data_IF_426341248843
#
_entry.id   IF_426341248843
#
_cell.length_a   1.000
_cell.length_b   1.000
_cell.length_c   1.000
_cell.angle_alpha   90.00
_cell.angle_beta   90.00
_cell.angle_gamma   90.00
#
_symmetry.space_group_name_H-M   'P 1'
#
loop_
_entity.id
_entity.type
_entity.pdbx_description
1 polymer ?
#
# COMPACT_ATOMS: atom_id res chain seq x y z
N UNK A 1 40.53 -15.32 74.99
CA UNK A 1 39.43 -15.09 73.99
C UNK A 1 39.56 -14.86 72.74
N UNK A 2 39.72 -14.92 71.70
CA UNK A 2 39.75 -14.70 70.16
C UNK A 2 38.34 -14.28 69.76
N UNK A 3 38.45 -13.19 68.47
CA UNK A 3 37.43 -13.23 68.12
C UNK A 3 37.77 -14.28 66.62
N UNK A 4 35.99 -14.72 65.79
CA UNK A 4 36.01 -15.23 64.92
C UNK A 4 36.22 -14.21 63.52
N UNK A 5 36.63 -14.97 62.72
CA UNK A 5 36.83 -13.77 61.38
C UNK A 5 36.15 -14.49 60.09
N UNK A 6 34.70 -14.01 60.16
CA UNK A 6 34.53 -13.59 59.01
C UNK A 6 34.65 -13.59 57.65
N UNK A 7 34.94 -14.63 56.91
CA UNK A 7 34.74 -14.57 55.51
C UNK A 7 34.05 -14.02 54.42
N UNK A 8 33.91 -12.72 54.01
CA UNK A 8 33.12 -13.00 52.99
C UNK A 8 33.52 -13.27 51.73
N UNK A 9 32.29 -14.12 51.00
CA UNK A 9 32.65 -14.53 49.88
C UNK A 9 31.88 -13.19 48.92
N UNK A 10 32.94 -12.67 47.64
CA UNK A 10 32.36 -12.03 46.94
C UNK A 10 32.11 -12.76 45.56
N UNK A 11 31.43 -12.94 45.27
CA UNK A 11 30.78 -13.80 43.82
C UNK A 11 30.60 -12.49 43.15
N UNK A 12 32.03 -12.92 42.05
CA UNK A 12 31.70 -11.90 40.56
C UNK A 12 30.64 -12.30 39.57
N UNK A 13 29.83 -11.89 39.61
CA UNK A 13 28.82 -12.03 38.62
C UNK A 13 29.72 -11.57 37.27
N UNK A 14 29.77 -12.26 36.42
CA UNK A 14 30.60 -12.05 34.97
C UNK A 14 29.14 -11.97 33.61
N UNK A 15 28.92 -10.83 33.84
CA UNK A 15 28.07 -10.26 33.12
C UNK A 15 28.91 -10.20 31.36
N UNK A 16 28.57 -11.13 30.85
CA UNK A 16 28.63 -11.62 29.79
C UNK A 16 27.46 -10.34 28.74
N UNK A 17 28.20 -9.34 28.54
CA UNK A 17 27.43 -8.35 27.69
C UNK A 17 27.56 -8.92 26.27
N UNK A 18 26.67 -9.87 25.17
CA UNK A 18 26.26 -10.35 24.31
C UNK A 18 26.50 -8.81 23.75
N UNK A 19 27.42 -8.08 22.80
CA UNK A 19 27.68 -7.35 21.99
C UNK A 19 26.75 -8.24 20.68
N UNK A 20 25.37 -7.89 20.52
CA UNK A 20 24.19 -8.00 19.22
C UNK A 20 25.62 -6.43 17.97
N UNK A 21 26.73 -7.25 17.63
CA UNK A 21 27.27 -6.76 16.56
C UNK A 21 25.89 -6.65 15.30
N UNK A 22 25.79 -5.61 14.65
CA UNK A 22 25.02 -5.12 13.65
C UNK A 22 25.70 -5.95 12.96
N UNK A 23 25.67 -6.87 11.95
CA UNK A 23 26.46 -7.63 10.93
C UNK A 23 26.50 -6.29 10.15
N UNK A 24 27.81 -6.18 10.04
CA UNK A 24 28.14 -4.92 8.49
C UNK A 24 27.11 -4.72 7.59
N UNK A 25 26.53 -4.23 6.58
CA UNK A 25 25.84 -4.50 5.12
C UNK A 25 26.86 -4.82 4.40
N UNK A 26 26.03 -5.88 3.89
CA UNK A 26 26.62 -6.53 2.99
C UNK A 26 26.72 -6.30 1.25
N UNK A 27 27.76 -5.41 0.66
CA UNK A 27 27.78 -5.20 -0.33
C UNK A 27 27.58 -6.07 -1.40
N UNK A 28 26.46 -6.26 -2.51
CA UNK A 28 26.40 -6.34 -3.83
C UNK A 28 27.13 -5.50 -4.98
N UNK A 29 27.74 -6.07 -5.54
CA UNK A 29 28.19 -5.39 -6.80
C UNK A 29 28.27 -6.25 -8.31
N UNK A 30 27.66 -5.92 -9.32
CA UNK A 30 27.73 -6.71 -10.57
C UNK A 30 26.70 -6.84 -11.68
N UNK A 31 25.99 -7.71 -12.05
CA UNK A 31 25.04 -8.37 -12.52
C UNK A 31 24.52 -9.44 -12.33
N UNK A 32 22.99 -9.44 -11.73
CA UNK A 32 22.82 -10.58 -11.19
C UNK A 32 21.49 -11.77 -12.48
N UNK A 33 21.73 -11.78 -13.44
CA UNK A 33 20.26 -12.27 -13.84
C UNK A 33 19.47 -12.72 -13.27
N UNK A 34 20.11 -14.17 -12.38
CA UNK A 34 18.84 -14.31 -11.09
C UNK A 34 18.03 -14.02 -10.92
N UNK A 35 18.41 -12.78 -10.59
CA UNK A 35 17.29 -11.63 -10.15
C UNK A 35 16.21 -11.25 -10.93
N UNK A 36 16.86 -11.04 -12.43
CA UNK A 36 15.91 -10.30 -13.11
C UNK A 36 14.57 -11.86 -13.17
N UNK A 37 13.67 -10.47 -13.36
CA UNK A 37 12.39 -10.71 -13.30
C UNK A 37 11.60 -10.46 -14.84
N UNK A 38 10.32 -11.40 -15.57
CA UNK A 38 9.95 -9.99 -16.49
C UNK A 38 8.38 -10.22 -16.53
N UNK A 39 7.79 -9.31 -16.88
CA UNK A 39 6.53 -9.39 -17.34
C UNK A 39 6.45 -8.42 -19.22
N UNK A 40 5.22 -9.16 -19.82
CA UNK A 40 5.11 -9.32 -20.73
C UNK A 40 4.28 -8.32 -21.60
N UNK A 41 3.63 -7.12 -20.42
CA UNK A 41 2.55 -6.25 -20.22
C UNK A 41 3.24 -4.91 -21.24
N UNK A 42 2.24 -4.28 -21.65
CA UNK A 42 2.66 -3.43 -22.28
C UNK A 42 3.43 -1.77 -22.08
N UNK A 43 3.21 -1.54 -20.31
CA UNK A 43 3.53 -0.94 -19.41
C UNK A 43 3.58 -1.83 -17.76
N UNK A 44 4.75 -1.81 -17.87
CA UNK A 44 5.10 -2.85 -16.62
C UNK A 44 6.41 -2.11 -15.44
N UNK A 45 6.24 -2.90 -14.53
CA UNK A 45 7.37 -2.59 -13.50
C UNK A 45 7.06 -3.41 -12.70
N UNK A 46 8.05 -3.07 -11.60
CA UNK A 46 7.61 -3.39 -9.73
C UNK A 46 6.44 -2.97 -9.14
N UNK A 47 5.91 -3.22 -8.91
CA UNK A 47 4.36 -3.13 -8.10
C UNK A 47 4.46 -2.54 -6.72
N UNK A 48 5.20 -3.45 -6.00
CA UNK A 48 5.26 -3.77 -4.81
C UNK A 48 6.54 -4.76 -4.04
N UNK A 49 7.95 -4.20 -3.31
CA UNK A 49 8.63 -5.20 -2.78
C UNK A 49 8.61 -4.65 -1.42
N UNK A 50 8.63 -5.75 -0.45
CA UNK A 50 8.66 -5.96 1.06
C UNK A 50 9.69 -7.45 1.67
N UNK A 51 10.45 -6.64 2.17
CA UNK A 51 11.14 -8.06 3.34
C UNK A 51 9.64 -8.71 4.35
N UNK A 52 10.27 -9.77 3.99
CA UNK A 52 9.00 -10.50 4.99
C UNK A 52 9.15 -11.73 5.31
N UNK A 53 9.38 -12.07 6.09
CA UNK A 53 9.86 -14.36 6.95
C UNK A 53 11.05 -14.87 6.51
N UNK A 54 12.21 -13.61 6.58
CA UNK A 54 13.35 -13.38 6.24
C UNK A 54 13.57 -14.08 4.28
N UNK A 55 12.85 -12.94 3.84
CA UNK A 55 12.85 -13.08 1.82
C UNK A 55 12.52 -11.59 1.73
N UNK A 56 12.58 -11.90 0.55
CA UNK A 56 12.18 -10.16 -0.49
C UNK A 56 11.27 -10.48 -1.30
N UNK A 57 10.06 -10.18 -1.10
CA UNK A 57 8.53 -10.00 -1.66
C UNK A 57 8.60 -9.51 -2.74
N UNK A 58 8.74 -9.44 -3.98
CA UNK A 58 7.99 -8.72 -5.09
C UNK A 58 7.17 -9.10 -5.90
N UNK A 59 6.36 -8.46 -6.45
CA UNK A 59 5.27 -8.60 -6.97
C UNK A 59 5.22 -7.88 -8.56
N UNK A 60 5.36 -8.07 -9.97
CA UNK A 60 5.47 -7.18 -11.07
C UNK A 60 3.97 -6.63 -11.48
N UNK A 61 3.86 -5.57 -11.91
CA UNK A 61 3.12 -4.54 -12.51
C UNK A 61 2.77 -4.51 -13.73
N UNK A 62 1.14 -4.68 -14.02
CA UNK A 62 0.73 -4.73 -15.43
C UNK A 62 -0.40 -3.79 -15.30
N UNK A 63 -0.20 -2.55 -15.18
CA UNK A 63 -1.47 -1.68 -14.97
C UNK A 63 -2.34 -1.67 -16.12
N UNK A 64 -2.71 -1.77 -16.85
CA UNK A 64 -4.02 -2.37 -17.93
C UNK A 64 -4.42 -4.10 -17.81
N UNK A 65 -4.17 -4.37 -16.85
CA UNK A 65 -4.16 -6.01 -17.19
C UNK A 65 -4.85 -6.51 -15.62
N UNK A 66 -6.10 -6.15 -15.42
CA UNK A 66 -6.59 -6.30 -13.57
C UNK A 66 -6.85 -7.84 -13.51
N UNK A 67 -6.71 -8.99 -14.40
CA UNK A 67 -7.13 -10.32 -14.68
C UNK A 67 -6.43 -11.37 -15.64
N UNK A 68 -5.72 -11.65 -14.94
CA UNK A 68 -4.53 -12.50 -15.75
C UNK A 68 -3.54 -12.69 -16.92
N UNK A 69 -2.85 -11.38 -15.97
CA UNK A 69 -1.78 -10.86 -16.57
C UNK A 69 -0.45 -11.90 -16.36
N UNK A 70 0.34 -11.63 -17.22
CA UNK A 70 1.61 -12.43 -17.10
C UNK A 70 2.73 -11.96 -15.40
N UNK A 71 1.82 -11.08 -14.99
CA UNK A 71 2.47 -10.79 -13.24
C UNK A 71 2.35 -11.48 -12.67
N UNK A 72 3.85 -11.54 -12.33
CA UNK A 72 4.06 -12.93 -11.03
C UNK A 72 4.12 -12.15 -9.44
N UNK A 73 4.14 -13.23 -8.64
CA UNK A 73 4.86 -13.34 -7.51
C UNK A 73 6.05 -14.07 -7.23
N UNK A 74 7.26 -12.98 -7.02
CA UNK A 74 8.51 -13.43 -6.51
C UNK A 74 8.87 -13.70 -5.24
N UNK A 75 9.62 -14.63 -4.71
CA UNK A 75 10.38 -15.11 -3.13
C UNK A 75 11.58 -14.75 -3.66
N UNK A 76 12.44 -13.89 -2.88
CA UNK A 76 14.22 -13.96 -3.39
C UNK A 76 14.14 -14.53 -1.78
N UNK A 77 15.28 -15.18 -1.72
CA UNK A 77 15.92 -15.93 -0.56
C UNK A 77 17.26 -15.27 -0.27
N UNK A 78 17.65 -15.19 1.07
CA UNK A 78 18.74 -14.51 1.31
C UNK A 78 20.35 -14.75 0.26
N UNK A 79 20.28 -15.50 -0.32
CA UNK A 79 21.33 -16.02 -0.98
C UNK A 79 21.26 -15.68 -2.64
N UNK A 80 20.17 -15.53 -2.92
CA UNK A 80 19.81 -14.07 -4.00
C UNK A 80 18.89 -14.95 -4.49
N UNK A 81 18.15 -16.38 -4.71
CA UNK A 81 17.67 -17.41 -5.13
C UNK A 81 16.90 -16.73 -5.64
N UNK A 82 15.67 -16.50 -6.80
CA UNK A 82 14.38 -16.11 -7.37
C UNK A 82 13.66 -17.58 -7.63
N UNK A 83 12.43 -17.30 -6.40
CA UNK A 83 11.42 -18.32 -6.33
C UNK A 83 10.18 -17.84 -7.24
N UNK A 84 10.02 -18.01 -8.35
CA UNK A 84 8.35 -17.68 -8.82
C UNK A 84 7.49 -18.56 -8.37
N UNK A 85 6.27 -17.72 -7.91
CA UNK A 85 5.30 -18.45 -7.21
C UNK A 85 4.41 -19.06 -7.69
N UNK A 86 3.89 -20.43 -7.23
CA UNK A 86 2.92 -20.96 -8.57
C UNK A 86 1.15 -20.35 -7.96
N UNK A 87 1.28 -19.68 -6.72
CA UNK A 87 -0.05 -19.56 -6.27
C UNK A 87 -0.37 -17.75 -7.52
N UNK A 88 0.62 -17.11 -8.42
CA UNK A 88 0.57 -16.31 -8.93
C UNK A 88 -0.26 -15.93 -9.63
N UNK A 89 -1.63 -15.40 -9.97
CA UNK A 89 -2.85 -14.87 -10.43
C UNK A 89 -2.72 -13.88 -11.64
N UNK A 90 -1.84 -13.11 -11.65
CA UNK A 90 -1.60 -11.83 -12.67
C UNK A 90 -2.50 -10.72 -11.52
N UNK A 91 -2.84 -9.98 -12.75
CA UNK A 91 -3.12 -8.25 -11.78
C UNK A 91 -1.92 -7.68 -11.52
N UNK A 92 -2.70 -6.47 -10.95
CA UNK A 92 -1.67 -5.23 -10.77
C UNK A 92 -1.10 -4.73 -9.23
N UNK A 93 -0.44 -5.24 -8.39
CA UNK A 93 -0.39 -4.05 -7.58
C UNK A 93 0.34 -3.63 -7.23
N UNK A 94 -0.07 -2.35 -6.57
CA UNK A 94 0.90 -1.35 -5.88
C UNK A 94 0.99 -1.31 -4.14
N UNK A 95 -0.32 -1.90 -3.87
CA UNK A 95 -0.30 -1.92 -1.91
C UNK A 95 0.48 -3.17 -1.78
N UNK A 96 1.02 -3.03 -0.39
CA UNK A 96 1.47 -4.43 0.33
C UNK A 96 1.42 -3.49 2.33
N UNK A 97 1.14 -4.35 3.03
CA UNK A 97 0.82 -3.93 4.41
C UNK A 97 1.17 -4.98 4.90
N UNK A 98 2.10 -4.93 6.02
CA UNK A 98 2.39 -6.05 7.06
C UNK A 98 1.29 -5.83 8.10
N UNK A 99 0.38 -7.03 7.72
CA UNK A 99 -1.31 -6.56 8.81
C UNK A 99 -0.33 -7.33 10.06
N UNK A 100 0.28 -6.79 11.44
CA UNK A 100 0.58 -7.68 12.22
C UNK A 100 -0.51 -7.99 13.42
N UNK A 101 -1.75 -7.93 12.91
CA UNK A 101 -2.81 -8.97 14.20
C UNK A 101 -2.59 -10.06 13.70
N UNK A 102 -2.61 -10.56 12.43
CA UNK A 102 -2.48 -11.78 12.05
C UNK A 102 -1.19 -12.34 11.49
N UNK A 103 -0.13 -11.19 11.94
CA UNK A 103 1.20 -12.22 11.34
C UNK A 103 1.46 -12.51 9.60
N UNK A 104 1.02 -11.61 8.80
CA UNK A 104 0.91 -11.85 7.79
C UNK A 104 0.83 -10.88 6.83
N UNK A 105 2.11 -10.54 5.52
CA UNK A 105 2.55 -9.62 4.03
C UNK A 105 1.12 -9.81 3.46
N UNK A 106 0.28 -8.84 3.43
CA UNK A 106 -0.56 -8.72 2.32
C UNK A 106 0.28 -7.71 1.47
N UNK A 107 0.06 -8.50 -0.13
CA UNK A 107 0.66 -7.55 -1.19
C UNK A 107 -0.22 -8.02 -2.47
N UNK A 108 -0.85 -6.97 -3.44
CA UNK A 108 -1.60 -7.55 -3.61
C UNK A 108 -3.18 -8.40 -3.51
N UNK A 109 -3.27 -8.96 -4.07
CA UNK A 109 -4.18 -9.94 -3.60
C UNK A 109 -3.69 -11.32 -2.80
N UNK A 110 -2.46 -11.63 -2.48
CA UNK A 110 -1.79 -12.29 -1.60
C UNK A 110 -1.78 -11.94 -0.27
N UNK A 111 -2.01 -13.12 0.53
CA UNK A 111 -1.68 -13.08 1.94
C UNK A 111 -0.60 -14.27 2.18
N UNK A 112 0.79 -13.54 2.42
CA UNK A 112 1.58 -14.11 3.05
C UNK A 112 1.82 -14.54 4.50
N UNK A 113 1.89 -15.67 5.51
CA UNK A 113 2.07 -16.17 6.73
C UNK A 113 3.62 -16.00 6.68
N UNK A 114 3.91 -16.03 8.35
CA UNK A 114 5.10 -16.10 9.00
C UNK A 114 5.73 -17.27 7.89
N UNK A 115 5.65 -18.60 8.25
CA UNK A 115 5.67 -19.09 7.66
C UNK A 115 5.86 -19.97 5.65
N UNK A 116 5.45 -18.61 5.59
CA UNK A 116 5.54 -18.36 4.04
C UNK A 116 4.65 -18.92 2.65
N UNK A 117 3.66 -19.43 3.94
CA UNK A 117 2.17 -19.88 3.17
C UNK A 117 1.74 -18.54 2.12
N UNK A 118 1.49 -19.07 0.92
CA UNK A 118 0.60 -17.92 0.58
C UNK A 118 -0.69 -18.31 -0.12
N UNK A 119 -1.62 -17.32 0.53
CA UNK A 119 -3.06 -17.75 0.20
C UNK A 119 -3.41 -16.36 -1.05
N UNK A 120 -4.21 -16.41 -1.55
CA UNK A 120 -4.49 -15.71 -2.63
C UNK A 120 -6.42 -15.41 -2.91
N UNK A 121 -6.84 -14.14 -2.70
CA UNK A 121 -7.71 -13.85 -3.19
C UNK A 121 -8.38 -13.93 -4.58
N UNK A 122 -8.88 -14.75 -5.39
CA UNK A 122 -9.48 -15.29 -6.78
C UNK A 122 -9.34 -13.79 -7.27
N UNK A 123 -9.40 -13.27 -8.39
CA UNK A 123 -9.29 -12.24 -9.36
C UNK A 123 -10.92 -11.67 -9.61
N UNK A 124 -11.37 -12.45 -9.97
CA UNK A 124 -13.06 -12.80 -9.48
C UNK A 124 -13.93 -12.08 -8.30
N UNK A 125 -13.16 -12.13 -7.40
CA UNK A 125 -14.22 -11.97 -5.81
C UNK A 125 -13.48 -10.43 -5.96
N UNK A 126 -12.50 -10.03 -6.18
CA UNK A 126 -11.96 -8.81 -6.00
C UNK A 126 -10.94 -8.31 -7.39
N UNK A 127 -12.02 -7.70 -8.23
CA UNK A 127 -11.86 -7.18 -9.41
C UNK A 127 -11.01 -5.89 -9.39
N UNK A 128 -10.22 -5.61 -10.23
CA UNK A 128 -9.53 -4.84 -10.82
C UNK A 128 -8.07 -4.40 -10.00
N UNK A 129 -7.44 -3.65 -10.22
CA UNK A 129 -5.69 -3.49 -9.82
C UNK A 129 -5.55 -3.19 -8.59
N UNK A 130 -5.03 -3.78 -7.58
CA UNK A 130 -5.08 -4.09 -6.36
C UNK A 130 -4.12 -2.45 -5.94
N UNK A 131 -4.83 -1.38 -5.31
CA UNK A 131 -3.66 0.26 -5.46
C UNK A 131 -3.40 0.49 -3.99
N UNK A 132 -4.53 -0.14 -3.11
CA UNK A 132 -4.24 0.44 -1.59
C UNK A 132 -4.68 -0.89 -0.62
N UNK A 133 -4.12 -1.06 0.14
CA UNK A 133 -4.90 -1.90 1.38
C UNK A 133 -4.57 -0.63 3.13
N UNK A 134 -5.98 -0.80 3.64
CA UNK A 134 -5.74 -0.12 5.19
C UNK A 134 -6.10 -1.47 6.25
N UNK A 135 -5.92 -0.79 7.41
CA UNK A 135 -6.21 -1.57 8.96
C UNK A 135 -8.10 -1.22 8.73
N UNK A 136 -8.51 -2.40 9.19
CA UNK A 136 -9.89 -2.10 9.33
C UNK A 136 -10.10 -1.30 10.60
N UNK A 137 -11.15 -0.05 10.83
CA UNK A 137 -11.17 0.90 11.61
C UNK A 137 -11.86 -0.12 12.71
N UNK A 138 -12.41 -0.80 12.79
CA UNK A 138 -13.31 -1.24 13.95
C UNK A 138 -12.72 -2.58 14.33
N UNK A 139 -12.37 -3.37 13.66
CA UNK A 139 -11.86 -4.92 13.39
C UNK A 139 -10.99 -5.70 12.72
N UNK A 140 -9.66 -4.06 13.72
CA UNK A 140 -8.48 -4.79 12.51
C UNK A 140 -7.73 -5.78 13.14
N UNK A 141 -7.85 -6.89 13.78
CA UNK A 141 -7.31 -8.34 14.56
C UNK A 141 -7.98 -8.89 13.11
N UNK A 142 -9.33 -8.86 12.65
CA UNK A 142 -9.86 -9.93 11.83
C UNK A 142 -9.83 -9.58 10.58
N UNK A 143 -9.75 -7.92 9.72
CA UNK A 143 -10.22 -7.69 8.23
C UNK A 143 -9.50 -6.43 8.08
N UNK A 144 -8.95 -6.08 7.17
CA UNK A 144 -8.70 -5.36 6.19
C UNK A 144 -8.92 -4.14 4.97
N UNK A 145 -9.05 -3.68 4.95
CA UNK A 145 -10.38 -2.57 3.59
C UNK A 145 -8.68 -3.24 2.20
N UNK A 146 -9.13 -2.73 1.33
CA UNK A 146 -8.57 -2.78 0.27
C UNK A 146 -9.51 -1.92 -0.98
N UNK A 147 -8.41 -1.19 -1.79
CA UNK A 147 -9.02 -0.60 -2.55
C UNK A 147 -8.93 -1.02 -4.10
N UNK A 148 -9.45 -1.13 -4.85
CA UNK A 148 -9.25 -1.64 -6.78
C UNK A 148 -9.07 -0.43 -7.57
N UNK A 149 -8.22 -0.19 -8.41
CA UNK A 149 -8.07 1.33 -9.22
C UNK A 149 -9.61 1.02 -10.41
N UNK A 150 -9.99 0.24 -10.52
CA UNK A 150 -11.46 -0.05 -11.32
C UNK A 150 -13.02 -0.20 -10.43
N UNK A 151 -12.76 -0.70 -9.37
CA UNK A 151 -14.20 -1.08 -9.25
C UNK A 151 -14.49 -0.82 -7.66
N UNK A 152 -13.37 -0.43 -6.97
CA UNK A 152 -14.11 0.11 -5.36
C UNK A 152 -13.73 -0.21 -4.25
N UNK A 153 -13.99 0.03 -2.94
CA UNK A 153 -13.83 -0.14 -1.58
C UNK A 153 -14.75 -1.91 -1.25
N UNK A 154 -13.36 -3.08 -0.64
CA UNK A 154 -14.01 -3.69 -0.17
C UNK A 154 -13.42 -3.82 1.21
N UNK A 155 -13.99 -4.83 2.00
CA UNK A 155 -13.53 -5.45 3.78
C UNK A 155 -13.22 -6.85 2.89
N UNK A 156 -12.19 -7.95 4.09
CA UNK A 156 -11.63 -8.61 3.66
C UNK A 156 -11.51 -9.29 5.00
N UNK A 157 -11.55 -10.87 5.29
CA UNK A 157 -11.28 -11.38 6.34
C UNK A 157 -9.94 -11.86 6.38
N UNK A 158 -8.62 -11.72 7.05
CA UNK A 158 -7.71 -11.84 7.32
C UNK A 158 -7.24 -13.48 7.38
N UNK A 159 -8.23 -14.11 7.83
CA UNK A 159 -8.19 -15.81 8.39
C UNK A 159 -8.74 -16.39 6.86
N UNK A 160 -9.72 -16.44 6.28
CA UNK A 160 -11.27 -17.03 5.41
C UNK A 160 -10.79 -16.37 3.84
N UNK A 161 -10.14 -14.80 3.85
CA UNK A 161 -10.59 -14.55 2.21
C UNK A 161 -11.59 -13.92 2.24
N UNK A 162 -12.38 -13.90 2.67
CA UNK A 162 -13.64 -13.52 2.57
C UNK A 162 -13.91 -11.83 2.41
N UNK A 163 -14.34 -11.80 0.81
CA UNK A 163 -14.68 -10.42 0.34
C UNK A 163 -16.14 -10.40 0.45
N UNK A 164 -15.82 -8.94 0.97
CA UNK A 164 -17.15 -8.05 0.67
C UNK A 164 -17.19 -6.28 0.06
N UNK A 165 -17.87 -6.08 -0.64
CA UNK A 165 -17.91 -5.11 -1.59
C UNK A 165 -18.65 -3.89 -0.70
N UNK A 166 -18.09 -3.00 -0.41
CA UNK A 166 -18.52 -1.86 0.61
C UNK A 166 -19.23 -0.46 -0.32
N UNK A 167 -18.12 -0.20 -1.15
CA UNK A 167 -18.53 0.63 -2.11
C UNK A 167 -17.90 0.44 -3.29
N UNK A 168 -18.74 1.12 -4.73
CA UNK A 168 -18.35 0.63 -6.28
C UNK A 168 -18.45 1.86 -6.55
N UNK A 169 -16.92 1.99 -7.52
CA UNK A 169 -16.52 3.37 -7.99
C UNK A 169 -17.71 3.34 -9.64
N UNK A 170 -18.22 4.19 -9.44
CA UNK A 170 -19.19 4.33 -10.73
C UNK A 170 -18.87 4.63 -11.73
N UNK A 171 -17.45 5.34 -11.88
CA UNK A 171 -16.93 5.58 -13.39
C UNK A 171 -15.87 4.72 -13.59
N UNK A 172 -15.40 3.76 -13.11
CA UNK A 172 -14.94 2.26 -13.36
C UNK A 172 -15.94 1.73 -14.23
N UNK A 173 -16.27 1.40 -15.54
CA UNK A 173 -16.91 0.53 -16.05
C UNK A 173 -16.25 -0.91 -16.66
N UNK A 174 -16.67 -2.35 -15.63
CA UNK A 174 -15.54 -3.07 -16.32
C UNK A 174 -15.73 -3.50 -17.66
N UNK A 175 -14.69 -3.50 -18.14
CA UNK A 175 -14.07 -4.14 -19.59
C UNK A 175 -15.01 -5.63 -20.13
N UNK A 176 -15.91 -5.86 -20.98
CA UNK A 176 -16.39 -6.51 -21.51
C UNK A 176 -15.59 -8.12 -21.31
N UNK A 177 -16.21 -8.75 -20.77
CA UNK A 177 -15.57 -10.15 -20.19
C UNK A 177 -15.19 -9.76 -18.59
N UNK A 178 -15.12 -9.05 -18.35
CA UNK A 178 -15.04 -8.86 -16.74
C UNK A 178 -15.77 -8.41 -16.00
N UNK A 179 -16.41 -9.80 -15.69
CA UNK A 179 -17.80 -9.87 -14.30
C UNK A 179 -17.34 -10.32 -13.49
N UNK A 180 -17.24 -9.15 -12.14
CA UNK A 180 -17.12 -10.06 -10.87
C UNK A 180 -17.89 -10.76 -10.02
N UNK A 181 -17.52 -11.62 -9.69
CA UNK A 181 -18.37 -12.74 -8.81
C UNK A 181 -18.40 -12.22 -7.75
N UNK A 182 -18.68 -10.60 -7.08
CA UNK A 182 -18.56 -10.37 -6.22
C UNK A 182 -19.95 -10.16 -5.21
N UNK A 183 -19.79 -10.24 -3.58
CA UNK A 183 -20.77 -9.49 -3.17
C UNK A 183 -21.05 -8.60 -3.19
N UNK A 184 -22.20 -7.98 -3.78
CA UNK A 184 -22.34 -6.67 -4.57
C UNK A 184 -22.63 -5.44 -3.25
N UNK A 185 -21.84 -4.34 -3.82
CA UNK A 185 -21.58 -3.34 -3.04
C UNK A 185 -23.15 -2.38 -2.71
N UNK A 186 -23.03 -2.27 -1.54
CA UNK A 186 -24.62 -1.72 -1.46
C UNK A 186 -24.52 -0.37 -1.71
N UNK A 187 -23.43 0.37 -1.60
CA UNK A 187 -22.99 1.75 -2.11
C UNK A 187 -22.45 2.01 -2.96
N UNK A 188 -23.05 2.83 -3.99
CA UNK A 188 -22.05 3.45 -5.15
C UNK A 188 -21.27 4.99 -4.79
N UNK A 189 -20.58 5.16 -5.46
CA UNK A 189 -19.58 6.29 -4.95
C UNK A 189 -20.23 7.57 -5.28
N UNK A 190 -19.97 8.38 -5.00
CA UNK A 190 -20.33 10.05 -5.21
C UNK A 190 -18.64 10.88 -5.46
N UNK A 191 -18.01 9.51 -4.95
CA UNK A 191 -16.69 10.31 -4.91
C UNK A 191 -16.14 10.79 -6.77
N UNK A 192 -15.85 11.94 -6.67
CA UNK A 192 -15.74 12.43 -7.89
C UNK A 192 -13.85 12.09 -8.11
N UNK A 193 -13.93 11.32 -9.67
CA UNK A 193 -13.02 10.70 -10.21
C UNK A 193 -12.93 9.42 -10.36
N UNK A 194 -11.52 8.98 -10.96
CA UNK A 194 -11.66 7.19 -10.85
C UNK A 194 -10.43 6.54 -10.93
N UNK A 195 -9.92 5.73 -10.65
CA UNK A 195 -8.20 5.05 -10.42
C UNK A 195 -8.05 5.12 -8.99
N UNK A 196 -8.53 4.65 -8.29
CA UNK A 196 -8.06 4.80 -6.70
C UNK A 196 -6.54 3.96 -6.63
N UNK A 197 -5.68 5.16 -6.12
CA UNK A 197 -4.48 5.34 -6.20
C UNK A 197 -3.70 4.98 -4.34
N UNK A 198 -4.17 5.33 -3.90
CA UNK A 198 -3.41 5.19 -2.06
C UNK A 198 -4.96 5.25 -1.22
N UNK A 199 -4.21 4.18 -0.08
CA UNK A 199 -5.63 4.34 0.72
C UNK A 199 -4.33 3.65 2.46
N UNK A 200 -4.79 4.65 3.14
CA UNK A 200 -4.48 4.23 4.79
C UNK A 200 -5.73 4.53 5.38
N UNK A 201 -5.40 4.21 6.51
CA UNK A 201 -6.54 4.19 8.00
C UNK A 201 -6.22 4.70 9.43
N UNK A 202 -6.55 5.85 9.78
CA UNK A 202 -5.99 6.24 11.10
C UNK A 202 -6.99 7.82 11.45
N UNK A 203 -6.69 7.91 12.48
CA UNK A 203 -7.79 8.65 13.39
C UNK A 203 -9.43 8.45 13.61
N UNK A 204 -9.91 7.31 13.14
CA UNK A 204 -11.20 6.90 12.28
C UNK A 204 -11.59 7.24 11.58
N UNK A 205 -10.89 7.35 10.38
CA UNK A 205 -11.03 7.51 8.90
C UNK A 205 -10.46 6.20 8.38
N UNK A 206 -11.05 6.03 6.96
CA UNK A 206 -9.82 5.32 6.05
C UNK A 206 -9.78 6.95 4.96
N UNK A 207 -8.56 6.85 4.47
CA UNK A 207 -8.53 8.00 3.20
C UNK A 207 -8.11 7.12 1.91
N UNK A 208 -8.94 8.04 1.42
CA UNK A 208 -8.45 7.37 -0.63
C UNK A 208 -8.00 8.62 -1.19
N UNK A 209 -6.77 8.28 -2.26
CA UNK A 209 -6.69 9.31 -3.28
C UNK A 209 -6.84 8.51 -4.59
N UNK A 210 -7.54 9.28 -5.17
CA UNK A 210 -7.75 9.01 -6.43
C UNK A 210 -7.13 10.19 -7.49
N UNK A 211 -7.21 9.57 -9.15
CA UNK A 211 -6.72 9.81 -9.98
C UNK A 211 -7.30 11.04 -10.83
N UNK A 212 -8.38 10.74 -10.47
CA UNK A 212 -9.08 12.46 -11.32
C UNK A 212 -10.66 11.88 -12.22
N UNK A 213 -10.55 12.70 -13.40
CA UNK A 213 -11.79 12.65 -14.39
C UNK A 213 -11.42 11.84 -14.88
N UNK A 214 -12.48 10.78 -15.49
CA UNK A 214 -12.34 10.13 -16.88
C UNK A 214 -12.95 11.45 -18.40
N UNK A 215 -12.00 12.29 -18.32
CA UNK A 215 -12.00 13.40 -19.51
C UNK A 215 -10.67 13.71 -20.16
N UNK A 216 -11.14 13.70 -21.37
CA UNK A 216 -10.11 13.84 -22.32
C UNK A 216 -9.18 14.85 -22.20
N UNK A 217 -10.62 15.91 -22.13
CA UNK A 217 -9.82 17.06 -21.37
C UNK A 217 -9.04 17.32 -20.52
N UNK A 218 -9.28 17.01 -19.65
CA UNK A 218 -8.72 17.10 -17.53
C UNK A 218 -7.49 16.43 -18.25
N UNK A 219 -7.05 15.09 -19.04
CA UNK A 219 -5.79 14.53 -19.18
C UNK A 219 -4.75 15.56 -20.34
N UNK A 220 -5.51 16.76 -20.70
CA UNK A 220 -4.47 17.57 -21.53
C UNK A 220 -4.32 19.46 -21.09
N UNK A 221 -5.50 19.67 -20.07
CA UNK A 221 -5.75 20.89 -19.64
C UNK A 221 -5.32 21.16 -18.02
N UNK A 222 -4.07 21.32 -17.65
CA UNK A 222 -3.76 21.34 -16.32
C UNK A 222 -4.73 21.76 -15.35
N UNK A 223 -5.47 23.13 -16.09
CA UNK A 223 -6.27 23.77 -15.55
C UNK A 223 -7.53 23.51 -14.87
N UNK A 224 -7.95 22.54 -15.19
CA UNK A 224 -9.34 20.86 -14.85
C UNK A 224 -8.77 20.43 -13.68
N UNK A 225 -9.68 20.71 -12.84
CA UNK A 225 -9.37 20.43 -11.18
C UNK A 225 -9.97 18.87 -11.99
N UNK A 226 -8.89 17.34 -11.74
CA UNK A 226 -9.05 16.40 -11.74
C UNK A 226 -8.42 15.71 -9.90
N UNK A 227 -9.08 14.67 -9.78
CA UNK A 227 -9.32 13.44 -8.33
C UNK A 227 -9.92 14.37 -7.98
N UNK A 228 -9.89 13.12 -7.00
CA UNK A 228 -10.10 13.59 -5.10
C UNK A 228 -9.31 12.96 -3.80
N UNK A 229 -9.17 13.21 -2.97
CA UNK A 229 -9.28 12.97 -1.48
C UNK A 229 -10.11 12.96 -1.26
N UNK A 230 -10.70 11.34 -0.43
CA UNK A 230 -11.74 11.29 -0.09
C UNK A 230 -12.18 10.67 1.43
N UNK A 231 -12.70 10.59 2.23
CA UNK A 231 -12.53 9.78 3.63
C UNK A 231 -13.58 9.22 3.91
N UNK A 232 -13.68 8.13 4.41
CA UNK A 232 -14.61 6.93 4.75
C UNK A 232 -14.51 6.84 6.36
N UNK A 233 -15.35 6.70 7.53
CA UNK A 233 -15.80 6.64 8.79
C UNK A 233 -15.99 5.26 8.96
N UNK A 234 -16.44 4.29 8.43
CA UNK A 234 -16.69 2.94 8.19
C UNK A 234 -18.31 2.97 7.62
N UNK A 235 -18.87 3.61 7.39
CA UNK A 235 -20.43 3.82 7.43
C UNK A 235 -20.79 4.72 6.10
N UNK A 236 -21.82 4.35 5.18
CA UNK A 236 -22.68 5.65 4.17
C UNK A 236 -21.08 4.99 3.47
N UNK A 237 -21.35 6.69 2.37
CA UNK A 237 -20.38 7.08 1.26
C UNK A 237 -18.93 7.82 1.68
N UNK A 238 -17.98 7.84 0.78
CA UNK A 238 -17.12 9.02 0.53
C UNK A 238 -17.57 10.43 0.94
N UNK A 239 -16.77 11.15 1.71
CA UNK A 239 -17.18 12.43 2.06
C UNK A 239 -15.34 13.21 1.00
N UNK A 240 -15.80 14.08 0.28
CA UNK A 240 -15.09 14.38 -0.59
C UNK A 240 -13.94 15.65 0.36
N UNK A 241 -12.71 15.25 0.51
CA UNK A 241 -11.95 16.24 1.11
C UNK A 241 -11.23 17.17 0.36
N UNK A 242 -10.98 16.82 -0.78
CA UNK A 242 -10.58 17.87 -1.70
C UNK A 242 -10.40 17.22 -3.24
N UNK A 243 -10.34 18.52 -3.86
CA UNK A 243 -10.30 18.07 -5.38
C UNK A 243 -9.26 18.57 -6.13
N UNK A 244 -8.19 17.52 -5.97
CA UNK A 244 -7.35 17.75 -6.37
C UNK A 244 -6.78 16.39 -7.13
N UNK A 245 -5.29 15.82 -7.88
CA UNK A 245 -4.89 14.54 -8.19
C UNK A 245 -3.77 14.09 -6.89
N UNK A 246 -4.40 13.29 -6.10
CA UNK A 246 -3.73 12.60 -4.94
C UNK A 246 -3.43 11.40 -5.28
N UNK A 247 -1.69 10.78 -4.94
CA UNK A 247 -1.16 8.95 -5.51
C UNK A 247 -1.26 8.67 -4.31
N UNK A 248 -0.37 8.88 -2.92
CA UNK A 248 0.20 8.63 -1.87
C UNK A 248 -0.65 9.18 -1.16
N UNK A 249 -1.38 8.10 0.15
CA UNK A 249 -1.72 8.31 1.41
C UNK A 249 -0.85 7.46 2.52
N UNK A 250 -0.12 7.94 3.66
CA UNK A 250 0.59 7.17 4.21
C UNK A 250 0.40 7.78 5.94
N UNK A 251 1.24 7.18 6.78
CA UNK A 251 1.73 7.48 8.01
C UNK A 251 2.56 7.03 8.88
N UNK A 252 2.71 7.23 9.77
CA UNK A 252 4.17 6.73 10.99
C UNK A 252 3.88 5.34 10.86
N UNK A 253 4.97 4.74 10.34
CA UNK A 253 4.99 3.11 10.42
C UNK A 253 4.56 2.59 9.07
N UNK A 254 4.36 3.56 8.14
CA UNK A 254 4.22 3.37 6.73
C UNK A 254 3.84 1.66 6.35
N UNK A 255 4.47 0.66 6.00
CA UNK A 255 4.06 -0.42 6.14
C UNK A 255 3.23 -1.34 7.27
N UNK A 256 3.72 -0.78 8.53
CA UNK A 256 3.20 -1.60 9.36
C UNK A 256 1.72 -0.43 10.18
N UNK A 257 1.34 0.56 9.11
CA UNK A 257 0.39 1.26 10.12
C UNK A 257 0.77 1.95 11.13
N UNK A 258 -0.04 2.98 11.47
CA UNK A 258 0.12 4.06 12.45
C UNK A 258 0.57 3.16 13.27
N UNK A 259 1.41 3.51 14.55
CA UNK A 259 1.57 2.99 16.00
C UNK A 259 0.42 3.23 16.71
N UNK A 260 -0.19 4.71 17.02
CA UNK A 260 -1.18 5.26 17.54
C UNK A 260 -2.32 5.41 16.26
N UNK A 261 -3.20 4.27 16.08
CA UNK A 261 -4.12 4.67 15.20
C UNK A 261 -5.40 6.14 15.43
N UNK A 262 -5.19 6.09 16.48
CA UNK A 262 -6.15 7.56 17.03
C UNK A 262 -5.42 8.37 16.79
N UNK A 263 -3.99 8.87 17.12
CA UNK A 263 -3.39 10.08 16.98
C UNK A 263 -2.38 10.30 16.29
N UNK A 264 -2.00 9.35 15.31
CA UNK A 264 -0.88 9.36 14.23
C UNK A 264 -0.91 10.06 13.75
N UNK A 265 -0.68 11.43 12.76
CA UNK A 265 -0.72 11.80 11.68
C UNK A 265 -1.37 11.39 10.45
N UNK A 266 -2.22 10.99 9.13
CA UNK A 266 -2.28 10.93 8.01
C UNK A 266 -1.66 12.31 7.01
N UNK A 267 -0.39 11.22 6.53
CA UNK A 267 -0.32 12.47 5.24
C UNK A 267 -0.64 11.85 3.89
N UNK A 268 -1.05 13.02 3.22
CA UNK A 268 -1.02 12.77 1.72
C UNK A 268 -0.47 13.63 0.51
N UNK A 269 0.02 12.84 -0.62
CA UNK A 269 1.22 13.74 -1.94
C UNK A 269 0.11 13.72 -2.68
N UNK A 270 -0.14 14.48 -3.83
CA UNK A 270 -0.74 15.44 -4.66
C UNK A 270 -0.08 16.41 -5.37
N UNK A 271 -0.84 16.57 -6.53
CA UNK A 271 -0.32 18.29 -6.83
C UNK A 271 -1.85 19.04 -7.77
N UNK A 272 -1.21 19.96 -8.33
CA UNK A 272 -1.87 20.83 -9.22
C UNK A 272 -0.69 21.34 -10.49
N UNK A 273 -1.39 21.87 -11.34
CA UNK A 273 -0.61 22.45 -12.25
C UNK A 273 0.73 23.15 -12.07
N UNK A 274 0.69 23.92 -10.68
CA UNK A 274 2.01 24.53 -10.33
C UNK A 274 2.40 24.37 -9.19
N UNK A 275 1.83 23.51 -8.04
CA UNK A 275 2.80 23.16 -6.81
C UNK A 275 3.05 21.36 -6.92
N UNK A 276 3.47 20.66 -5.72
CA UNK A 276 3.55 20.09 -4.99
C UNK A 276 2.32 20.18 -3.90
N UNK A 277 1.06 19.09 -3.20
CA UNK A 277 0.44 19.40 -2.48
C UNK A 277 0.71 18.50 -1.84
N UNK A 278 1.29 18.83 -0.36
CA UNK A 278 1.65 18.45 0.85
C UNK A 278 0.07 18.36 1.56
N UNK A 279 -0.46 17.05 2.45
CA UNK A 279 -1.76 17.90 3.34
C UNK A 279 -1.26 16.73 4.38
N UNK A 280 -1.71 17.50 5.65
CA UNK A 280 -1.35 16.29 6.65
C UNK A 280 -2.73 16.84 7.81
N UNK A 281 -3.15 15.52 7.67
CA UNK A 281 -4.19 15.19 9.36
C UNK A 281 -3.65 15.15 10.33
N UNK A 282 -4.05 16.02 11.12
CA UNK A 282 -4.01 15.69 12.81
C UNK A 282 -4.78 16.22 13.44
N UNK A 283 -5.23 15.77 14.69
CA UNK A 283 -6.46 15.86 15.98
C UNK A 283 -7.64 15.80 14.73
N UNK A 284 -7.64 15.43 13.84
CA UNK A 284 -9.29 15.35 12.97
C UNK A 284 -8.93 16.73 11.88
N UNK A 285 -8.11 17.18 11.98
CA UNK A 285 -7.78 18.63 10.86
C UNK A 285 -6.36 18.90 10.05
N UNK A 286 -6.89 19.11 8.69
CA UNK A 286 -6.35 18.79 7.54
C UNK A 286 -5.47 20.16 7.52
N UNK A 287 -4.41 19.81 7.59
CA UNK A 287 -3.44 21.26 7.06
C UNK A 287 -2.55 21.05 5.78
N UNK A 288 -2.85 22.29 4.49
CA UNK A 288 -2.11 22.03 3.04
C UNK A 288 -0.95 22.81 2.73
N UNK A 289 0.25 22.17 2.52
CA UNK A 289 1.39 22.80 2.25
C UNK A 289 1.53 22.98 0.56
N UNK A 290 1.56 24.02 0.10
CA UNK A 290 2.24 23.91 -1.35
C UNK A 290 3.56 24.38 -1.49
N UNK A 291 3.88 23.53 -2.21
CA UNK A 291 5.61 23.01 -2.50
C UNK A 291 5.48 23.52 -4.13
N UNK A 292 5.68 25.56 -4.61
CA UNK A 292 6.39 25.37 -5.70
C UNK A 292 6.99 24.47 -6.78
N UNK A 293 6.57 23.67 -7.74
CA UNK A 293 7.42 22.96 -8.83
C UNK A 293 8.53 23.65 -9.26
N UNK A 294 9.58 23.82 -10.05
CA UNK A 294 10.86 23.91 -10.57
C UNK A 294 10.11 24.48 -11.72
N UNK A 295 11.12 24.11 -13.13
CA UNK A 295 11.15 24.83 -14.38
C UNK A 295 10.64 23.61 -14.95
N UNK A 296 10.21 22.31 -14.99
CA UNK A 296 9.65 21.38 -15.15
C UNK A 296 8.13 21.96 -15.98
N UNK A 297 7.83 21.57 -17.14
CA UNK A 297 6.70 21.96 -18.07
C UNK A 297 6.07 20.28 -17.97
N UNK A 298 5.03 20.83 -17.54
CA UNK A 298 3.53 19.53 -18.07
C UNK A 298 3.92 19.00 -18.93
N UNK A 299 4.03 17.29 -18.72
CA UNK A 299 3.85 16.51 -19.86
C UNK A 299 2.71 16.29 -20.90
N UNK A 300 1.44 17.01 -20.04
CA UNK A 300 0.39 17.27 -21.17
C UNK A 300 -0.36 15.51 -21.69
N UNK A 301 0.19 14.48 -21.63
CA UNK A 301 0.05 13.19 -21.84
C UNK A 301 -0.69 12.79 -20.81
N UNK A 302 -0.23 12.77 -19.54
CA UNK A 302 -1.12 11.92 -18.11
C UNK A 302 -1.43 13.08 -17.27
N UNK A 303 -1.16 13.87 -17.78
CA UNK A 303 -1.11 14.96 -16.32
C UNK A 303 -0.07 15.12 -15.47
N UNK A 304 1.19 14.66 -15.97
CA UNK A 304 1.73 14.15 -14.95
C UNK A 304 3.47 14.94 -15.33
N UNK A 305 4.18 15.18 -14.04
CA UNK A 305 5.38 16.11 -14.88
C UNK A 305 6.87 15.09 -14.08
N UNK A 306 7.71 15.27 -14.56
CA UNK A 306 8.54 14.87 -13.61
C UNK A 306 9.29 14.48 -12.65
N UNK A 307 8.43 15.87 -11.70
CA UNK A 307 8.79 16.06 -10.13
C UNK A 307 7.34 14.95 -9.38
N UNK A 308 8.02 13.59 -9.47
CA UNK A 308 6.68 12.76 -8.93
C UNK A 308 7.28 12.66 -7.07
N UNK A 309 6.61 13.23 -6.51
CA UNK A 309 7.13 13.59 -5.08
C UNK A 309 6.64 12.25 -3.94
N UNK A 310 7.10 11.69 -3.69
CA UNK A 310 7.06 10.18 -2.75
C UNK A 310 7.30 10.85 -1.32
N UNK A 311 6.34 10.29 -0.29
CA UNK A 311 6.29 10.04 0.98
C UNK A 311 7.12 8.74 1.50
N UNK A 312 8.02 8.67 2.42
CA UNK A 312 8.97 7.55 2.76
C UNK A 312 8.94 7.71 4.02
N UNK A 313 8.68 6.29 4.57
CA UNK A 313 9.01 6.10 6.25
C UNK A 313 10.37 6.06 6.29
N UNK A 314 10.92 7.08 7.07
CA UNK A 314 12.38 7.31 7.22
C UNK A 314 12.44 6.73 9.50
N UNK A 315 11.36 6.28 9.85
CA UNK A 315 11.34 5.48 10.84
C UNK A 315 12.41 5.11 11.81
#
# INVERSE_FOLDING_TARGET
MTPSSLRSFAAFALAALASSGSAAPQEWSGIYPELAYFNNEGECGTGAVVPWADRLWVITYGPHMPYGSSDKLYEFTPDLKQIVRPESVGGTPANRMIHKESNQLVIGPYFIGAEREVRVIPPKLMPGRHTGNARHLTDPANKVYFATMEDGLYEVDVRTLAVKGLIKEIMNTPKAGQTAEVSPATITSTLPGYHGKGLYSGQGLVILANNGERSPKALVDPTIVSGALGSFNGEGNWSLIRRNQFTEVTGPGGLTGNADPAKDPIWTVGWDFRSVILMVMEDGKWTSYRLPKGSHSYDGAHGWNTEWPRIRDIG
#
